data_IF_970781540504
#
_entry.id   IF_970781540504
#
_cell.length_a   1.000
_cell.length_b   1.000
_cell.length_c   1.000
_cell.angle_alpha   90.00
_cell.angle_beta   90.00
_cell.angle_gamma   90.00
#
_symmetry.space_group_name_H-M   'P 1'
#
loop_
_entity.id
_entity.type
_entity.pdbx_description
1 polymer ?
#
# COMPACT_ATOMS: atom_id res chain seq x y z
N UNK A 1 0.89 1.14 -54.40
CA UNK A 1 1.96 0.54 -54.60
C UNK A 1 1.70 -0.54 -53.72
N UNK A 2 1.09 -2.08 -54.52
CA UNK A 2 0.16 -3.25 -53.73
C UNK A 2 1.11 -3.85 -53.00
N UNK A 3 1.00 -4.33 -51.54
CA UNK A 3 1.31 -5.17 -51.07
C UNK A 3 2.05 -6.50 -51.22
N UNK A 4 1.48 -6.82 -52.25
CA UNK A 4 1.91 -8.19 -52.68
C UNK A 4 3.36 -7.52 -53.99
N UNK A 5 3.76 -6.74 -54.07
CA UNK A 5 5.15 -6.30 -54.70
C UNK A 5 6.29 -6.04 -53.86
N UNK A 6 5.61 -6.18 -52.43
CA UNK A 6 6.90 -5.65 -51.45
C UNK A 6 7.04 -7.28 -51.23
N UNK A 7 6.30 -8.03 -51.45
CA UNK A 7 6.20 -9.60 -51.09
C UNK A 7 7.20 -10.06 -52.25
N UNK A 8 7.58 -9.36 -53.79
CA UNK A 8 8.41 -9.55 -54.25
C UNK A 8 9.76 -9.47 -54.36
N UNK A 9 9.63 -7.91 -53.73
CA UNK A 9 11.27 -7.60 -53.10
C UNK A 9 11.92 -8.74 -51.94
N UNK A 10 10.96 -9.54 -51.41
CA UNK A 10 11.73 -10.19 -50.50
C UNK A 10 12.40 -11.43 -51.21
N UNK A 11 12.30 -11.73 -52.20
CA UNK A 11 12.57 -12.78 -53.08
C UNK A 11 13.94 -12.17 -53.69
N UNK A 12 14.52 -11.08 -53.49
CA UNK A 12 15.63 -10.63 -53.79
C UNK A 12 16.85 -10.57 -52.24
N UNK A 13 16.07 -10.86 -51.14
CA UNK A 13 17.05 -11.40 -50.16
C UNK A 13 18.23 -12.22 -50.08
N UNK A 14 19.31 -11.62 -49.21
CA UNK A 14 20.61 -12.20 -49.51
C UNK A 14 20.02 -13.93 -48.49
N UNK A 15 19.41 -13.81 -47.62
CA UNK A 15 18.78 -15.00 -47.06
C UNK A 15 17.80 -15.54 -47.35
N UNK A 16 17.54 -16.48 -48.36
CA UNK A 16 15.90 -17.35 -48.21
C UNK A 16 15.19 -17.92 -46.56
N UNK A 17 13.98 -17.29 -46.96
CA UNK A 17 13.20 -17.90 -45.92
C UNK A 17 12.86 -19.31 -46.09
N UNK A 18 12.82 -20.11 -45.17
CA UNK A 18 12.68 -21.54 -45.19
C UNK A 18 11.21 -21.80 -45.93
N UNK A 19 10.97 -22.88 -46.71
CA UNK A 19 9.20 -22.71 -47.34
C UNK A 19 8.07 -22.89 -46.36
N UNK A 20 8.54 -23.18 -44.37
CA UNK A 20 7.47 -23.15 -43.82
C UNK A 20 7.52 -21.66 -43.61
N UNK A 21 8.63 -20.56 -43.16
CA UNK A 21 8.50 -19.30 -43.11
C UNK A 21 7.39 -18.88 -44.17
N UNK A 22 7.73 -18.87 -45.32
CA UNK A 22 7.29 -18.16 -46.48
C UNK A 22 5.88 -18.91 -46.54
N UNK A 23 5.49 -19.67 -46.24
CA UNK A 23 4.31 -20.05 -46.25
C UNK A 23 3.36 -19.62 -44.95
N UNK A 24 3.96 -19.16 -43.90
CA UNK A 24 3.10 -18.79 -42.78
C UNK A 24 3.35 -17.03 -43.40
N UNK A 25 4.42 -16.92 -43.82
CA UNK A 25 3.84 -14.99 -44.32
C UNK A 25 3.15 -14.87 -44.87
N UNK A 26 3.13 -15.58 -46.04
CA UNK A 26 1.44 -15.83 -47.06
C UNK A 26 0.35 -15.78 -46.49
N UNK A 27 0.46 -16.84 -45.35
CA UNK A 27 -1.18 -17.33 -44.77
C UNK A 27 -1.33 -15.72 -43.98
N UNK A 28 -0.33 -15.01 -43.39
CA UNK A 28 -1.11 -14.06 -42.45
C UNK A 28 -1.59 -12.93 -43.24
N UNK A 29 -0.61 -12.68 -44.27
CA UNK A 29 -0.82 -11.51 -46.02
C UNK A 29 -2.30 -11.84 -46.48
N UNK A 30 -2.67 -13.33 -46.67
CA UNK A 30 -3.61 -13.35 -47.43
C UNK A 30 -5.20 -13.13 -46.28
N UNK A 31 -4.96 -13.84 -44.75
CA UNK A 31 -6.05 -13.65 -43.70
C UNK A 31 -6.59 -12.24 -43.44
N UNK A 32 -5.28 -11.49 -43.43
CA UNK A 32 -5.43 -10.05 -42.71
C UNK A 32 -5.54 -8.88 -43.18
N UNK A 33 -5.93 -8.05 -42.64
CA UNK A 33 -5.86 -6.49 -43.38
C UNK A 33 -4.36 -6.23 -43.03
N UNK A 34 -3.88 -5.37 -44.35
CA UNK A 34 -2.48 -4.86 -44.27
C UNK A 34 -1.69 -4.11 -43.04
N UNK A 35 -2.46 -3.66 -42.00
CA UNK A 35 -1.87 -3.14 -40.93
C UNK A 35 -1.86 -4.40 -39.80
N UNK A 36 -2.48 -5.00 -39.43
CA UNK A 36 -2.66 -6.33 -38.79
C UNK A 36 -1.57 -7.02 -38.72
N UNK A 37 -1.87 -7.83 -40.50
CA UNK A 37 -0.77 -8.41 -40.85
C UNK A 37 0.95 -7.90 -40.49
N UNK A 38 1.12 -6.75 -40.72
CA UNK A 38 2.39 -6.18 -40.35
C UNK A 38 2.49 -6.29 -38.87
N UNK A 39 1.51 -6.17 -38.30
CA UNK A 39 1.93 -6.14 -36.53
C UNK A 39 2.06 -7.34 -36.31
N UNK A 40 1.37 -8.70 -36.66
CA UNK A 40 1.42 -9.70 -36.40
C UNK A 40 3.17 -9.98 -37.21
N UNK A 41 3.36 -9.70 -38.21
CA UNK A 41 4.84 -10.41 -38.64
C UNK A 41 5.76 -9.85 -37.80
N UNK A 42 5.80 -8.46 -37.30
CA UNK A 42 6.54 -8.21 -36.64
C UNK A 42 7.27 -8.94 -35.22
N UNK A 43 6.25 -9.74 -35.14
CA UNK A 43 6.56 -10.91 -33.55
C UNK A 43 6.91 -12.21 -34.06
N UNK A 44 7.30 -12.39 -35.55
CA UNK A 44 8.18 -13.32 -36.22
C UNK A 44 9.45 -13.39 -35.17
N UNK A 45 9.72 -14.70 -34.80
CA UNK A 45 10.89 -15.05 -34.78
C UNK A 45 12.33 -14.68 -35.68
N UNK A 46 12.16 -14.93 -37.08
CA UNK A 46 12.79 -14.51 -37.81
C UNK A 46 13.25 -12.73 -37.54
N UNK A 47 14.51 -12.41 -37.75
CA UNK A 47 14.56 -11.46 -37.88
C UNK A 47 14.76 -10.13 -38.92
N UNK A 48 14.49 -10.71 -40.36
CA UNK A 48 14.53 -10.15 -41.57
C UNK A 48 12.82 -9.99 -41.98
N UNK A 49 12.14 -10.85 -40.84
CA UNK A 49 10.73 -10.67 -41.11
C UNK A 49 10.13 -9.70 -40.42
N UNK A 50 10.57 -9.49 -39.12
CA UNK A 50 9.98 -8.22 -38.34
C UNK A 50 10.80 -7.28 -39.42
N UNK A 51 12.02 -6.88 -39.59
CA UNK A 51 12.16 -5.53 -39.97
C UNK A 51 11.46 -5.01 -41.62
N UNK A 52 11.03 -6.00 -42.19
CA UNK A 52 10.15 -6.11 -43.16
C UNK A 52 8.80 -5.93 -42.63
N UNK A 53 8.45 -6.29 -41.85
CA UNK A 53 7.22 -5.73 -41.13
C UNK A 53 7.07 -4.63 -40.48
N UNK A 54 8.31 -3.97 -40.19
CA UNK A 54 8.22 -2.50 -40.19
C UNK A 54 8.26 -1.68 -40.94
N UNK A 55 8.91 -1.91 -41.70
CA UNK A 55 9.09 -1.31 -43.18
C UNK A 55 7.86 -0.66 -43.75
N UNK A 56 6.74 -1.58 -43.98
CA UNK A 56 5.39 -2.14 -44.16
C UNK A 56 4.59 -1.36 -43.19
N UNK A 57 4.93 -1.68 -42.11
CA UNK A 57 4.35 -0.52 -40.69
C UNK A 57 4.16 1.01 -40.81
N UNK A 58 5.57 1.27 -41.03
CA UNK A 58 5.90 2.49 -41.62
C UNK A 58 5.06 3.54 -42.30
N UNK A 59 3.83 2.90 -43.62
CA UNK A 59 3.15 3.19 -44.15
C UNK A 59 1.86 3.57 -43.55
N UNK A 60 1.43 2.74 -42.52
CA UNK A 60 0.14 2.61 -42.08
C UNK A 60 0.42 3.16 -40.51
N UNK A 61 -0.15 4.55 -40.63
CA UNK A 61 0.29 5.30 -39.37
C UNK A 61 -1.19 5.15 -38.23
N UNK A 62 -1.02 4.24 -37.26
CA UNK A 62 -1.90 4.12 -36.07
C UNK A 62 -1.41 3.84 -34.82
N UNK A 63 -2.05 3.61 -33.63
CA UNK A 63 -1.69 3.65 -32.51
C UNK A 63 -0.82 2.33 -32.33
N UNK A 64 -1.77 1.12 -33.48
CA UNK A 64 -1.19 -0.22 -32.72
C UNK A 64 0.30 0.06 -33.71
N UNK A 65 0.24 0.02 -34.73
CA UNK A 65 1.77 0.41 -35.72
C UNK A 65 2.64 0.65 -34.39
N UNK A 66 2.45 2.28 -33.83
CA UNK A 66 3.22 2.92 -32.48
C UNK A 66 2.94 1.95 -31.79
N UNK A 67 2.72 1.55 -31.04
CA UNK A 67 3.08 0.03 -30.14
C UNK A 67 4.29 -0.83 -30.82
N UNK A 68 3.84 -1.47 -31.43
CA UNK A 68 5.24 -2.08 -31.85
C UNK A 68 6.32 -1.36 -32.40
N UNK A 69 6.53 -0.38 -32.76
CA UNK A 69 7.83 0.73 -32.87
C UNK A 69 8.26 0.59 -31.52
N UNK A 70 7.56 0.91 -30.61
CA UNK A 70 8.08 1.20 -29.44
C UNK A 70 8.86 -0.22 -29.20
N UNK A 71 8.00 -1.70 -29.16
CA UNK A 71 8.41 -3.10 -29.10
C UNK A 71 9.62 -2.90 -29.80
N UNK A 72 9.75 -2.78 -30.58
CA UNK A 72 11.10 -3.09 -31.52
C UNK A 72 12.20 -2.01 -31.45
N UNK A 73 11.94 -0.84 -30.72
CA UNK A 73 13.43 -0.32 -30.73
C UNK A 73 14.07 -1.18 -29.31
N UNK A 74 13.78 -2.08 -28.93
CA UNK A 74 14.47 -2.64 -27.76
C UNK A 74 14.53 -4.07 -28.53
N UNK A 75 14.34 -4.22 -29.80
CA UNK A 75 15.09 -6.10 -30.57
C UNK A 75 16.46 -6.09 -30.72
N UNK A 76 16.74 -7.29 -30.26
CA UNK A 76 17.97 -8.20 -30.52
C UNK A 76 18.45 -7.76 -31.81
N UNK A 77 18.16 -7.59 -32.68
CA UNK A 77 18.42 -7.19 -34.00
C UNK A 77 18.65 -5.79 -34.21
N UNK A 78 19.80 -5.59 -34.83
CA UNK A 78 20.40 -3.46 -34.89
C UNK A 78 19.35 -3.22 -36.03
N UNK A 79 19.56 -3.95 -37.02
CA UNK A 79 18.75 -3.60 -37.84
C UNK A 79 16.96 -3.83 -37.97
N UNK A 80 16.62 -3.86 -37.00
CA UNK A 80 15.17 -3.83 -36.67
C UNK A 80 14.55 -2.86 -35.74
N UNK A 81 15.73 -2.49 -34.95
CA UNK A 81 15.51 -1.75 -33.96
C UNK A 81 15.96 -0.17 -35.10
N UNK A 82 17.02 0.08 -36.13
CA UNK A 82 16.54 1.03 -37.26
C UNK A 82 15.51 1.47 -37.45
N UNK A 83 14.95 0.68 -38.44
CA UNK A 83 13.51 0.40 -38.97
C UNK A 83 12.48 0.91 -38.14
N UNK A 84 12.15 -0.04 -36.67
CA UNK A 84 11.69 1.23 -35.69
C UNK A 84 12.05 2.72 -35.49
N UNK A 85 13.50 2.79 -35.31
CA UNK A 85 13.44 4.25 -34.96
C UNK A 85 13.44 5.23 -36.02
N UNK A 86 13.38 4.97 -37.49
CA UNK A 86 13.04 5.31 -38.93
C UNK A 86 11.35 5.37 -38.93
N UNK A 87 10.85 4.80 -38.81
CA UNK A 87 9.45 4.61 -38.36
C UNK A 87 8.85 5.48 -37.36
N UNK A 88 9.25 5.42 -36.33
CA UNK A 88 9.02 6.55 -35.37
C UNK A 88 9.08 7.80 -35.55
N UNK A 89 9.95 8.51 -36.33
CA UNK A 89 9.87 9.91 -37.39
C UNK A 89 8.83 10.34 -37.88
N UNK A 90 7.92 8.86 -38.29
CA UNK A 90 6.72 9.86 -38.44
C UNK A 90 5.67 10.16 -37.30
N UNK A 91 5.67 10.08 -36.42
CA UNK A 91 4.66 9.74 -35.34
C UNK A 91 5.25 11.41 -34.87
N UNK A 92 6.54 11.62 -34.82
CA UNK A 92 7.36 13.02 -33.80
C UNK A 92 7.52 14.04 -34.66
N UNK A 93 5.50 14.32 -34.63
CA UNK A 93 5.28 15.49 -35.75
C UNK A 93 3.80 15.82 -34.65
N UNK A 94 3.74 17.13 -34.90
CA UNK A 94 2.54 18.16 -33.98
C UNK A 94 1.18 17.10 -34.65
N UNK A 95 1.49 17.51 -35.78
CA UNK A 95 0.13 16.48 -36.43
C UNK A 95 -0.72 15.08 -35.54
N UNK A 96 0.23 14.40 -35.00
CA UNK A 96 0.47 13.30 -34.56
C UNK A 96 0.26 13.37 -33.02
N UNK A 97 0.73 14.09 -32.32
CA UNK A 97 0.73 14.44 -30.82
C UNK A 97 -0.07 13.58 -30.18
N UNK A 98 -1.54 13.23 -31.14
CA UNK A 98 -2.44 12.43 -30.19
C UNK A 98 -2.12 11.15 -30.26
N UNK A 99 -1.56 10.65 -30.93
CA UNK A 99 -0.80 9.25 -31.36
C UNK A 99 0.03 8.65 -30.43
N UNK A 100 1.14 10.02 -30.24
CA UNK A 100 2.04 9.68 -29.47
C UNK A 100 1.45 9.70 -27.77
N UNK A 101 0.54 10.86 -27.50
CA UNK A 101 0.07 10.75 -26.46
C UNK A 101 -0.67 9.76 -25.69
N UNK A 102 -1.53 9.09 -26.57
CA UNK A 102 -2.26 7.43 -26.41
C UNK A 102 -1.08 6.48 -26.31
N UNK A 103 0.00 6.58 -26.93
CA UNK A 103 0.96 5.41 -26.78
C UNK A 103 1.75 5.61 -25.72
N UNK A 104 1.97 6.90 -24.97
CA UNK A 104 2.81 6.98 -23.77
C UNK A 104 3.26 5.96 -23.03
N UNK A 105 2.24 4.75 -22.76
CA UNK A 105 2.89 3.62 -21.57
C UNK A 105 3.68 3.34 -22.62
N UNK A 106 3.65 2.93 -24.11
CA UNK A 106 4.86 2.22 -24.97
C UNK A 106 6.15 3.03 -24.94
N UNK A 107 6.00 4.53 -24.53
CA UNK A 107 7.36 5.04 -24.80
C UNK A 107 8.32 5.25 -23.23
N UNK A 108 6.81 4.73 -22.14
CA UNK A 108 7.72 4.69 -20.73
C UNK A 108 8.18 3.33 -20.71
N UNK A 109 7.80 2.52 -20.75
CA UNK A 109 8.08 1.15 -20.95
C UNK A 109 9.59 1.04 -21.27
N UNK A 110 10.23 1.55 -22.23
CA UNK A 110 11.89 1.78 -22.32
C UNK A 110 12.21 2.30 -21.49
N UNK A 111 11.73 2.61 -20.79
CA UNK A 111 13.00 3.10 -19.55
C UNK A 111 13.64 1.92 -18.90
N UNK A 112 12.90 0.61 -18.88
CA UNK A 112 13.06 -0.23 -18.32
C UNK A 112 13.61 -1.10 -18.97
N UNK A 113 14.26 -0.85 -20.48
CA UNK A 113 14.91 -1.56 -21.80
C UNK A 113 16.12 -1.69 -21.68
N UNK A 114 17.28 -2.02 -21.65
CA UNK A 114 18.66 -1.90 -21.79
C UNK A 114 19.53 -2.69 -23.06
N UNK A 115 18.77 -3.04 -23.78
CA UNK A 115 19.43 -2.99 -25.12
C UNK A 115 20.28 -2.11 -25.98
N UNK A 116 19.33 -1.03 -25.94
CA UNK A 116 20.27 0.50 -26.68
C UNK A 116 20.08 1.18 -25.60
N UNK A 117 20.77 2.62 -25.93
CA UNK A 117 20.01 3.85 -24.98
C UNK A 117 18.90 4.31 -25.95
N UNK A 118 17.86 4.59 -24.70
CA UNK A 118 16.78 5.00 -25.64
C UNK A 118 16.89 6.64 -25.30
N UNK A 119 17.61 7.27 -24.53
CA UNK A 119 17.72 8.48 -24.28
C UNK A 119 16.94 9.86 -25.60
N UNK A 120 17.98 9.46 -26.75
CA UNK A 120 17.80 10.23 -27.60
C UNK A 120 15.63 10.20 -28.24
N UNK A 121 15.15 9.18 -28.48
CA UNK A 121 13.89 8.98 -28.13
C UNK A 121 13.13 9.70 -27.38
N UNK A 122 13.42 9.55 -26.26
CA UNK A 122 13.02 10.43 -25.28
C UNK A 122 12.73 11.92 -25.17
N UNK A 123 14.65 12.50 -25.98
CA UNK A 123 14.61 13.63 -26.26
C UNK A 123 13.61 14.28 -26.84
N UNK A 124 13.73 13.36 -28.18
CA UNK A 124 12.82 13.68 -29.26
C UNK A 124 11.37 13.84 -29.01
N UNK A 125 10.73 12.92 -27.95
CA UNK A 125 9.44 12.76 -27.61
C UNK A 125 9.15 14.16 -26.94
N UNK A 126 10.42 14.44 -25.54
CA UNK A 126 10.20 15.25 -25.30
C UNK A 126 10.06 16.89 -25.70
N UNK A 127 10.87 16.96 -26.86
CA UNK A 127 10.65 18.19 -27.59
C UNK A 127 9.93 18.51 -28.53
N UNK A 128 8.92 17.51 -29.22
CA UNK A 128 8.01 17.81 -29.77
C UNK A 128 6.40 17.86 -29.01
N UNK A 129 6.21 17.20 -27.22
CA UNK A 129 5.10 17.56 -26.55
C UNK A 129 5.45 18.81 -25.71
N UNK A 130 7.00 19.79 -25.74
CA UNK A 130 7.02 20.81 -25.85
C UNK A 130 6.59 22.02 -27.04
N UNK A 131 6.21 21.82 -27.74
CA UNK A 131 6.05 22.48 -28.71
C UNK A 131 4.73 23.28 -28.77
N UNK A 132 4.44 24.22 -29.21
CA UNK A 132 3.19 25.43 -28.03
C UNK A 132 2.05 24.81 -28.57
N UNK A 133 2.15 24.65 -29.90
CA UNK A 133 1.04 24.29 -30.67
C UNK A 133 0.06 23.13 -30.50
N UNK A 134 0.61 22.02 -29.80
CA UNK A 134 -0.09 20.95 -29.05
C UNK A 134 0.26 21.20 -27.12
N UNK A 135 0.62 22.01 -26.51
CA UNK A 135 0.17 21.92 -25.71
C UNK A 135 -0.87 21.78 -24.87
N UNK A 136 -2.09 22.21 -25.18
CA UNK A 136 -3.42 22.16 -24.74
C UNK A 136 -4.09 20.44 -24.33
N UNK A 137 -2.95 20.09 -25.99
CA UNK A 137 -3.49 18.38 -25.91
C UNK A 137 -2.63 17.33 -24.84
N UNK A 138 -1.20 18.16 -24.41
CA UNK A 138 -0.31 17.63 -23.54
C UNK A 138 -1.03 17.83 -21.86
N UNK A 139 -1.70 19.13 -21.57
CA UNK A 139 -2.14 19.68 -20.75
C UNK A 139 -3.27 18.77 -20.72
N UNK A 140 -4.43 18.36 -21.41
CA UNK A 140 -5.64 17.63 -21.49
C UNK A 140 -4.90 15.82 -20.50
N UNK A 141 -4.10 15.29 -21.74
CA UNK A 141 -3.38 14.25 -21.54
C UNK A 141 -2.96 14.00 -19.93
N UNK A 142 -2.23 15.40 -19.64
CA UNK A 142 -1.58 15.14 -17.95
C UNK A 142 -2.82 15.50 -16.92
N UNK A 143 -4.22 15.57 -17.19
CA UNK A 143 -5.07 15.90 -16.37
C UNK A 143 -5.57 14.63 -16.80
N UNK A 144 -6.14 14.08 -17.66
CA UNK A 144 -6.46 12.47 -17.61
C UNK A 144 -5.61 11.26 -17.10
N UNK A 145 -3.87 11.76 -17.06
CA UNK A 145 -3.42 10.15 -16.80
C UNK A 145 -3.19 10.23 -15.26
N UNK A 146 -2.61 9.42 -14.60
CA UNK A 146 -1.96 9.20 -13.12
C UNK A 146 -0.74 7.72 -13.78
N UNK A 147 0.07 8.17 -12.85
CA UNK A 147 1.11 7.36 -12.54
C UNK A 147 2.02 8.00 -13.84
N UNK A 148 3.04 6.49 -14.18
CA UNK A 148 4.04 7.41 -15.03
C UNK A 148 3.71 8.22 -16.00
N UNK A 149 2.70 8.15 -16.80
CA UNK A 149 2.40 9.25 -17.88
C UNK A 149 2.21 10.68 -17.30
N UNK A 150 1.60 10.86 -16.64
CA UNK A 150 1.37 12.42 -15.57
C UNK A 150 2.85 12.56 -15.18
N UNK A 151 3.22 11.62 -14.67
CA UNK A 151 4.90 12.60 -14.13
C UNK A 151 5.95 12.67 -15.17
N UNK A 152 5.74 12.28 -15.95
CA UNK A 152 6.38 12.72 -17.38
C UNK A 152 5.76 13.84 -17.95
N UNK A 153 4.24 13.85 -18.27
CA UNK A 153 4.19 14.58 -18.73
C UNK A 153 3.73 16.17 -18.18
N UNK A 154 4.38 16.12 -16.07
CA UNK A 154 4.15 16.82 -15.33
C UNK A 154 6.07 17.71 -15.82
N UNK A 155 6.73 16.87 -15.75
CA UNK A 155 8.00 17.28 -16.24
C UNK A 155 8.33 17.90 -17.61
N UNK A 156 7.53 17.27 -18.52
CA UNK A 156 6.94 18.04 -20.00
C UNK A 156 7.08 19.48 -19.71
N UNK A 157 5.92 19.58 -19.17
CA UNK A 157 4.83 20.92 -18.76
C UNK A 157 5.57 21.91 -17.94
N UNK A 158 6.18 21.45 -16.59
CA UNK A 158 6.96 22.50 -15.28
C UNK A 158 8.12 22.90 -15.92
N UNK A 159 9.15 22.38 -17.10
CA UNK A 159 10.04 22.92 -17.86
C UNK A 159 10.11 24.42 -18.68
N UNK A 160 8.40 24.59 -18.92
CA UNK A 160 7.79 25.76 -19.57
C UNK A 160 7.33 26.82 -18.60
N UNK A 161 8.00 28.34 -18.67
CA UNK A 161 8.03 29.28 -18.04
C UNK A 161 6.03 29.64 -18.19
N UNK A 162 5.38 29.83 -19.07
CA UNK A 162 4.71 30.18 -19.45
C UNK A 162 3.43 29.19 -18.83
N UNK A 163 2.54 29.72 -17.63
CA UNK A 163 1.36 28.95 -17.08
C UNK A 163 1.78 28.11 -16.29
N UNK A 164 2.94 28.20 -16.19
CA UNK A 164 3.74 27.20 -14.54
C UNK A 164 3.27 27.40 -13.52
N UNK A 165 2.68 28.65 -13.19
CA UNK A 165 1.82 28.96 -11.78
C UNK A 165 0.69 28.01 -11.70
N UNK A 166 0.06 28.26 -12.82
CA UNK A 166 -1.31 27.44 -13.05
C UNK A 166 -1.53 25.73 -13.18
N UNK A 167 -0.15 25.45 -13.84
CA UNK A 167 -0.06 24.29 -13.64
C UNK A 167 0.42 23.67 -12.30
N UNK A 168 1.09 24.48 -11.60
CA UNK A 168 1.29 24.19 -10.23
C UNK A 168 0.15 24.19 -9.14
N UNK A 169 -0.64 24.90 -9.16
CA UNK A 169 -1.99 25.01 -8.82
C UNK A 169 -2.81 24.02 -8.72
N UNK A 170 -3.14 23.52 -9.99
CA UNK A 170 -3.65 22.20 -10.39
C UNK A 170 -3.00 20.95 -10.22
N UNK A 171 -1.75 21.00 -10.29
CA UNK A 171 -0.38 20.14 -9.83
C UNK A 171 -0.77 19.30 -7.87
N UNK A 172 -0.94 20.30 -7.50
CA UNK A 172 -0.33 20.20 -5.62
C UNK A 172 -2.20 19.42 -5.19
N UNK A 173 -3.00 19.36 -6.51
CA UNK A 173 -4.45 18.75 -5.65
C UNK A 173 -4.20 17.55 -7.12
N UNK A 174 -3.79 17.13 -7.79
CA UNK A 174 -3.50 16.06 -8.74
C UNK A 174 -3.87 14.43 -7.89
N UNK A 175 -4.97 13.81 -8.90
CA UNK A 175 -4.99 12.45 -8.35
C UNK A 175 -3.64 11.40 -7.94
N UNK A 176 -2.66 11.80 -9.06
CA UNK A 176 -1.62 11.05 -8.76
C UNK A 176 -0.71 11.85 -7.23
N UNK A 177 -0.14 10.78 -6.08
CA UNK A 177 0.32 11.46 -5.43
C UNK A 177 1.83 11.77 -5.39
N UNK A 178 2.64 10.88 -6.36
CA UNK A 178 3.98 11.67 -6.82
C UNK A 178 3.66 13.03 -7.64
N UNK A 179 2.90 12.97 -8.67
CA UNK A 179 2.43 14.28 -9.37
C UNK A 179 2.82 15.60 -8.28
N UNK A 180 1.66 15.30 -7.05
CA UNK A 180 1.43 16.12 -6.02
C UNK A 180 2.72 16.83 -5.17
N UNK A 181 3.76 15.53 -4.89
CA UNK A 181 5.02 15.98 -4.23
C UNK A 181 6.36 16.48 -5.16
N UNK A 182 6.01 16.40 -6.78
CA UNK A 182 6.89 17.08 -8.06
C UNK A 182 6.66 18.66 -7.93
N UNK A 183 5.43 18.80 -7.66
CA UNK A 183 4.57 19.98 -7.62
C UNK A 183 5.32 20.83 -6.16
N UNK A 184 5.16 20.15 -4.97
CA UNK A 184 5.86 20.88 -3.95
C UNK A 184 7.25 21.20 -4.35
N UNK A 185 7.89 19.83 -4.74
CA UNK A 185 9.60 19.85 -5.24
C UNK A 185 9.71 21.42 -6.15
N UNK A 186 8.80 21.53 -6.73
CA UNK A 186 9.03 22.80 -7.91
C UNK A 186 8.85 24.38 -7.08
N UNK A 187 7.75 23.89 -5.94
CA UNK A 187 7.82 25.32 -5.27
C UNK A 187 8.82 25.52 -4.54
N UNK A 188 10.21 25.13 -4.10
CA UNK A 188 11.27 25.14 -3.82
C UNK A 188 11.85 26.00 -4.59
N UNK A 189 12.06 26.17 -5.70
CA UNK A 189 12.35 27.26 -7.06
C UNK A 189 11.86 28.67 -7.06
N UNK A 190 10.71 28.88 -6.38
CA UNK A 190 10.02 29.82 -6.74
C UNK A 190 9.84 30.92 -5.33
N UNK A 191 9.73 32.30 -5.68
CA UNK A 191 9.75 33.50 -5.01
C UNK A 191 8.43 33.17 -3.69
N UNK A 192 8.85 33.22 -2.46
CA UNK A 192 7.86 32.93 -0.83
C UNK A 192 6.69 33.25 -1.45
N UNK A 193 6.58 34.68 -1.52
CA UNK A 193 4.99 35.13 -2.02
C UNK A 193 4.02 34.22 -2.93
N UNK A 194 4.99 33.34 -4.16
CA UNK A 194 4.16 32.78 -5.00
C UNK A 194 4.33 30.98 -4.24
N UNK A 195 4.97 30.49 -3.74
CA UNK A 195 5.15 29.26 -2.87
C UNK A 195 4.25 29.26 -1.76
N UNK A 196 4.09 29.72 -0.83
CA UNK A 196 3.68 29.93 0.24
C UNK A 196 2.05 29.39 0.14
N UNK A 197 0.83 29.61 -0.95
CA UNK A 197 -0.48 29.41 -0.91
C UNK A 197 -0.36 27.98 -1.53
N UNK A 198 0.68 27.38 -2.26
CA UNK A 198 0.81 25.98 -2.77
C UNK A 198 0.75 25.32 -2.08
N UNK A 199 1.65 25.58 -1.67
CA UNK A 199 2.39 25.01 -0.20
C UNK A 199 1.13 24.67 1.24
N UNK A 200 0.48 25.58 1.66
CA UNK A 200 -0.73 25.50 2.52
C UNK A 200 -1.94 24.75 2.01
N UNK A 201 -2.03 24.76 0.27
CA UNK A 201 -2.71 24.18 -0.54
C UNK A 201 -2.25 22.81 -0.16
N UNK A 202 -1.04 21.97 -0.19
CA UNK A 202 -0.16 21.74 -0.05
C UNK A 202 -0.33 20.80 1.16
N UNK A 203 -0.78 21.11 2.49
CA UNK A 203 -1.33 20.74 3.71
C UNK A 203 -2.25 20.23 3.63
N UNK A 204 -2.89 20.70 3.22
CA UNK A 204 -4.46 20.01 2.92
C UNK A 204 -4.63 18.57 1.88
N UNK A 205 -3.44 17.97 1.62
CA UNK A 205 -3.54 16.83 0.86
C UNK A 205 -4.17 15.81 1.30
N UNK A 206 -5.00 14.81 1.29
CA UNK A 206 -5.07 13.91 2.03
C UNK A 206 -3.55 12.64 1.95
N UNK A 207 -2.84 13.32 1.32
CA UNK A 207 -1.67 12.15 1.03
C UNK A 207 -0.86 12.94 2.20
N UNK A 208 -0.18 11.86 2.99
CA UNK A 208 0.63 12.22 4.58
C UNK A 208 1.70 12.66 4.19
N UNK A 209 2.59 11.90 2.90
CA UNK A 209 3.82 12.65 2.33
C UNK A 209 4.11 13.53 1.62
N UNK A 210 2.54 13.78 1.09
CA UNK A 210 2.96 15.00 0.17
C UNK A 210 2.83 16.43 1.43
N UNK A 211 1.93 16.31 2.31
CA UNK A 211 1.97 17.15 3.80
C UNK A 211 2.81 17.49 4.59
N UNK A 212 3.69 16.29 5.08
CA UNK A 212 5.09 16.30 5.33
C UNK A 212 5.81 16.99 4.85
N UNK A 213 6.38 16.68 3.29
CA UNK A 213 7.01 17.42 2.07
C UNK A 213 6.50 18.84 2.08
N UNK A 214 5.75 19.44 2.36
CA UNK A 214 4.90 20.43 2.53
C UNK A 214 5.46 21.31 3.41
N UNK A 215 5.34 20.67 4.88
CA UNK A 215 5.23 21.29 5.76
C UNK A 215 6.90 21.38 6.24
N UNK A 216 8.04 20.51 5.47
CA UNK A 216 9.46 20.78 5.51
C UNK A 216 10.01 22.06 4.70
N UNK A 217 9.30 22.62 3.27
CA UNK A 217 9.79 23.01 2.47
C UNK A 217 8.58 25.07 3.57
N UNK A 218 7.80 24.95 4.03
CA UNK A 218 7.19 25.72 4.81
C UNK A 218 8.23 26.17 6.07
N UNK A 219 8.70 25.24 6.55
CA UNK A 219 10.03 25.61 7.28
C UNK A 219 11.24 26.28 7.39
N UNK A 220 10.96 25.73 6.19
CA UNK A 220 12.37 26.83 5.44
C UNK A 220 12.54 28.06 4.74
N UNK A 221 10.68 28.44 4.48
CA UNK A 221 10.40 29.89 3.79
C UNK A 221 9.72 30.82 5.01
N UNK A 222 9.43 29.97 5.92
CA UNK A 222 8.76 31.13 7.06
C UNK A 222 9.58 31.52 8.31
N UNK A 223 9.76 32.86 8.77
CA UNK A 223 9.80 33.35 9.55
C UNK A 223 9.59 32.87 10.75
N UNK A 224 8.36 32.71 11.39
CA UNK A 224 7.75 32.04 12.19
C UNK A 224 6.71 31.20 11.95
N UNK A 225 7.33 29.51 11.80
CA UNK A 225 6.26 28.46 11.59
C UNK A 225 5.11 27.92 12.49
N UNK A 226 5.20 28.40 14.09
CA UNK A 226 4.44 28.02 14.67
C UNK A 226 2.87 28.07 14.65
N UNK A 227 2.45 28.84 13.42
CA UNK A 227 1.00 28.30 13.35
C UNK A 227 0.94 27.48 12.29
N UNK A 228 1.73 27.08 11.54
CA UNK A 228 1.87 25.77 10.73
C UNK A 228 1.90 24.14 11.47
N UNK A 229 3.24 24.50 12.98
CA UNK A 229 3.56 23.71 13.86
C UNK A 229 2.19 23.04 14.54
N UNK A 230 1.82 23.82 15.37
CA UNK A 230 0.39 24.08 15.61
C UNK A 230 -0.65 23.12 15.17
N UNK A 231 -0.91 23.87 13.77
CA UNK A 231 -1.81 23.02 12.90
C UNK A 231 -1.83 21.74 12.72
N UNK A 232 -0.46 21.37 12.05
CA UNK A 232 -0.19 19.82 12.10
C UNK A 232 0.48 19.18 13.49
N UNK A 233 0.25 19.46 14.30
CA UNK A 233 0.45 18.88 15.51
C UNK A 233 -0.32 17.60 15.67
N UNK A 234 -2.03 17.65 15.39
CA UNK A 234 -2.72 16.69 15.52
C UNK A 234 -2.85 16.10 14.44
N UNK A 235 -2.26 15.80 13.35
CA UNK A 235 -2.36 15.31 12.24
C UNK A 235 -1.95 13.64 12.60
N UNK A 236 -3.20 13.29 11.67
CA UNK A 236 -3.58 11.31 11.78
C UNK A 236 -2.31 10.46 11.27
N UNK A 237 -0.49 11.21 10.61
CA UNK A 237 0.04 10.76 10.27
C UNK A 237 1.54 11.03 11.39
N UNK A 238 1.97 9.59 11.84
CA UNK A 238 2.74 9.24 12.61
C UNK A 238 4.41 10.54 12.11
N UNK A 239 4.15 10.48 11.19
CA UNK A 239 5.83 10.98 10.38
C UNK A 239 5.28 12.08 10.45
N UNK A 240 4.27 13.02 10.00
CA UNK A 240 4.09 14.24 10.37
C UNK A 240 4.16 14.87 11.74
N UNK A 241 3.39 14.46 12.60
CA UNK A 241 3.90 14.53 14.02
C UNK A 241 5.17 14.40 14.96
N UNK A 242 5.48 13.19 14.00
CA UNK A 242 7.39 13.37 13.92
C UNK A 242 8.14 14.85 13.46
N UNK A 243 7.72 14.93 12.16
CA UNK A 243 8.39 16.04 11.81
C UNK A 243 8.13 17.20 12.78
N UNK A 244 6.93 17.76 12.80
CA UNK A 244 6.25 18.58 14.29
C UNK A 244 7.04 18.63 15.64
N UNK A 245 6.92 17.46 16.14
CA UNK A 245 7.78 17.36 17.17
C UNK A 245 9.63 17.56 17.45
N UNK A 246 10.19 17.63 15.97
CA UNK A 246 11.57 17.75 15.81
C UNK A 246 11.84 19.34 15.45
N UNK A 247 10.88 19.95 15.23
CA UNK A 247 10.72 21.41 14.53
C UNK A 247 10.27 22.02 16.08
N UNK A 248 9.29 21.53 16.81
CA UNK A 248 8.92 22.34 17.67
C UNK A 248 10.21 22.43 18.66
N UNK A 249 10.81 21.77 19.27
CA UNK A 249 12.07 22.30 20.09
C UNK A 249 13.01 23.65 19.22
N UNK A 250 12.88 24.20 18.48
CA UNK A 250 13.79 25.03 17.45
C UNK A 250 13.06 25.93 17.47
N UNK A 251 11.42 25.84 17.83
CA UNK A 251 10.81 27.28 17.98
C UNK A 251 10.27 27.20 19.49
N UNK A 252 10.48 26.82 20.55
CA UNK A 252 10.24 27.18 21.96
C UNK A 252 8.55 26.20 22.20
N UNK A 253 8.08 25.64 20.83
CA UNK A 253 6.85 25.49 21.40
C UNK A 253 6.94 23.74 21.77
N UNK A 254 5.39 23.99 23.10
CA UNK A 254 5.68 23.00 23.91
C UNK A 254 4.45 21.94 23.49
N UNK A 255 4.66 20.77 22.95
CA UNK A 255 3.86 19.94 22.44
C UNK A 255 3.24 19.05 23.53
N UNK A 256 3.67 19.05 24.45
CA UNK A 256 2.79 19.01 25.49
C UNK A 256 1.63 19.70 26.10
N UNK A 257 2.10 21.19 26.53
CA UNK A 257 1.34 22.18 26.75
C UNK A 257 0.31 22.09 25.61
N UNK A 258 0.59 22.37 24.30
CA UNK A 258 -0.47 22.38 23.11
C UNK A 258 -1.16 20.68 23.24
N UNK A 259 -1.12 19.98 23.73
CA UNK A 259 -1.62 18.32 24.01
C UNK A 259 -2.88 18.69 25.15
N UNK A 260 -2.01 19.35 26.41
CA UNK A 260 -2.95 19.44 27.36
C UNK A 260 -4.03 20.31 27.35
N UNK A 261 -3.61 21.42 26.79
CA UNK A 261 -4.88 22.37 26.07
C UNK A 261 -5.71 22.28 25.08
N UNK A 262 -5.48 21.31 24.18
CA UNK A 262 -6.24 20.68 23.57
C UNK A 262 -7.48 19.42 24.34
N UNK A 263 -7.04 18.58 25.20
CA UNK A 263 -7.32 18.12 25.83
C UNK A 263 -8.99 18.54 26.68
N UNK A 264 -9.05 19.95 27.18
CA UNK A 264 -9.72 20.66 27.58
C UNK A 264 -11.10 20.96 26.65
N UNK A 265 -10.52 20.91 25.24
CA UNK A 265 -11.61 21.61 24.35
C UNK A 265 -12.33 20.43 24.08
N UNK A 266 -13.17 20.97 22.36
CA UNK A 266 -14.27 19.53 22.44
C UNK A 266 -13.56 18.45 21.91
N UNK A 267 -14.32 17.32 22.13
CA UNK A 267 -14.44 16.31 21.37
C UNK A 267 -14.35 16.32 19.73
N UNK A 268 -13.21 15.66 19.68
CA UNK A 268 -13.14 15.27 18.02
C UNK A 268 -14.34 15.02 17.52
N UNK A 269 -14.35 15.65 16.31
CA UNK A 269 -15.57 14.72 15.25
C UNK A 269 -15.65 14.16 14.18
N UNK A 270 -14.48 14.26 13.60
CA UNK A 270 -13.79 13.22 12.62
C UNK A 270 -12.67 12.44 13.31
N UNK A 271 -13.03 11.17 12.21
CA UNK A 271 -11.96 9.75 12.61
C UNK A 271 -10.42 10.40 12.69
N UNK A 272 -10.46 11.48 11.35
CA UNK A 272 -9.02 12.01 11.56
C UNK A 272 -8.03 12.95 12.69
N UNK A 273 -9.48 13.51 13.66
CA UNK A 273 -9.17 14.04 14.29
C UNK A 273 -9.07 13.70 15.50
N UNK A 274 -9.53 12.02 15.81
CA UNK A 274 -9.42 11.41 17.21
C UNK A 274 -8.21 10.24 16.50
N UNK A 275 -7.28 10.30 15.41
CA UNK A 275 -6.18 9.61 15.60
C UNK A 275 -5.01 10.44 15.47
N UNK A 276 -5.18 12.04 15.55
CA UNK A 276 -4.10 12.65 15.47
C UNK A 276 -4.00 13.04 16.76
N UNK A 277 -5.04 13.05 17.98
CA UNK A 277 -5.06 13.45 18.89
C UNK A 277 -4.54 12.13 19.66
N UNK A 278 -5.26 10.73 19.38
CA UNK A 278 -4.58 9.84 20.07
C UNK A 278 -3.28 9.37 19.70
N UNK A 279 -2.64 9.70 18.57
CA UNK A 279 -1.54 9.41 18.03
C UNK A 279 -0.39 10.61 18.49
N UNK A 280 -0.62 11.04 18.99
CA UNK A 280 0.05 12.80 19.90
C UNK A 280 -0.16 12.15 21.43
N UNK A 281 -0.78 12.00 22.13
CA UNK A 281 -1.14 11.78 23.56
C UNK A 281 -0.12 10.23 23.79
N UNK A 282 -0.44 9.42 22.82
CA UNK A 282 0.63 8.06 22.89
C UNK A 282 2.24 8.27 22.70
N UNK A 283 2.38 9.03 21.90
CA UNK A 283 3.80 9.56 21.36
C UNK A 283 4.83 10.07 22.69
N UNK A 284 3.46 10.97 23.12
CA UNK A 284 4.28 11.42 24.43
C UNK A 284 3.95 11.07 25.42
N UNK A 285 3.75 9.52 25.60
CA UNK A 285 3.21 8.87 27.21
C UNK A 285 2.49 9.66 27.95
N UNK A 286 1.65 10.25 27.71
CA UNK A 286 0.63 11.66 28.30
C UNK A 286 -0.90 10.61 29.13
N UNK A 287 -0.63 11.01 30.56
CA UNK A 287 -1.23 9.68 31.06
C UNK A 287 -2.75 10.86 31.64
N UNK A 288 -2.43 11.90 31.78
CA UNK A 288 -3.94 13.24 31.35
C UNK A 288 -4.68 12.74 30.45
N UNK A 289 -4.21 12.17 29.22
CA UNK A 289 -5.10 11.77 28.27
C UNK A 289 -6.02 10.55 28.54
N UNK A 290 -5.58 9.66 29.59
CA UNK A 290 -6.37 8.41 29.67
C UNK A 290 -7.94 8.22 29.69
N UNK A 291 -8.57 9.54 30.20
CA UNK A 291 -10.41 9.41 29.72
C UNK A 291 -10.79 9.80 28.68
N UNK A 292 -9.65 11.03 27.85
CA UNK A 292 -9.85 11.05 26.49
C UNK A 292 -9.95 9.43 25.47
N UNK A 293 -9.07 9.20 26.16
CA UNK A 293 -8.29 7.67 25.35
C UNK A 293 -9.65 6.62 25.42
N UNK A 294 -10.59 6.49 26.70
CA UNK A 294 -11.52 5.78 26.97
C UNK A 294 -12.77 6.17 26.48
N UNK A 295 -12.56 7.94 26.74
CA UNK A 295 -14.12 8.27 25.42
C UNK A 295 -14.09 7.81 24.14
N UNK A 296 -12.58 7.72 23.14
CA UNK A 296 -12.06 7.19 22.40
C UNK A 296 -12.64 5.62 21.77
N UNK A 297 -12.49 4.85 22.90
CA UNK A 297 -12.95 3.52 22.77
C UNK A 297 -14.60 2.95 22.60
N UNK A 298 -15.43 3.81 22.93
CA UNK A 298 -16.54 3.97 22.55
C UNK A 298 -17.07 5.06 21.32
N UNK A 299 -15.79 5.33 20.22
CA UNK A 299 -16.50 5.74 18.85
C UNK A 299 -16.86 4.66 17.72
N UNK A 300 -17.44 4.47 16.66
CA UNK A 300 -18.70 4.15 15.92
C UNK A 300 -16.86 3.77 15.22
N UNK A 301 -15.71 4.07 14.64
CA UNK A 301 -14.71 3.65 13.99
C UNK A 301 -13.76 2.32 14.99
N UNK A 302 -13.32 1.36 14.71
CA UNK A 302 -12.52 0.10 14.86
C UNK A 302 -11.94 1.11 14.92
N UNK A 303 -10.65 1.45 14.18
CA UNK A 303 -9.45 1.73 13.61
C UNK A 303 -9.34 3.28 15.18
N UNK A 304 -10.43 3.34 15.39
CA UNK A 304 -9.99 4.93 16.60
C UNK A 304 -10.26 4.05 17.74
N UNK A 305 -11.34 3.30 17.88
CA UNK A 305 -11.07 2.08 19.17
C UNK A 305 -9.99 1.23 19.56
N UNK A 306 -8.97 1.02 18.69
CA UNK A 306 -8.04 0.17 18.29
C UNK A 306 -6.55 0.98 18.73
N UNK A 307 -6.82 2.53 18.09
CA UNK A 307 -5.20 3.32 18.89
C UNK A 307 -5.28 3.67 20.40
N UNK A 308 -6.84 4.03 20.25
CA UNK A 308 -6.83 4.24 21.98
C UNK A 308 -7.19 3.27 22.66
N UNK A 309 -6.64 1.85 22.50
CA UNK A 309 -6.64 0.81 23.47
C UNK A 309 -5.14 0.80 23.22
N UNK A 310 -4.27 0.96 22.15
CA UNK A 310 -3.26 0.84 21.96
C UNK A 310 -2.47 1.73 22.61
N UNK A 311 -3.05 3.21 22.55
CA UNK A 311 -2.36 3.95 23.33
C UNK A 311 -2.36 3.90 24.98
N UNK A 312 -3.42 3.60 25.38
CA UNK A 312 -3.71 2.92 27.17
C UNK A 312 -2.68 2.20 27.41
N UNK A 313 -2.16 1.36 26.59
CA UNK A 313 -1.22 0.16 26.60
C UNK A 313 -1.56 -0.36 28.25
N UNK A 314 0.28 -0.41 29.12
CA UNK A 314 -0.42 -0.92 30.37
C UNK A 314 -1.21 -0.18 31.36
N UNK A 315 -1.36 0.59 31.34
CA UNK A 315 -2.83 1.61 32.08
C UNK A 315 -3.80 0.93 31.96
N UNK A 316 -4.20 0.33 30.58
CA UNK A 316 -5.73 0.10 29.84
C UNK A 316 -6.35 -1.03 30.31
N UNK A 317 -5.76 -1.98 31.61
CA UNK A 317 -6.22 -3.65 31.41
C UNK A 317 -7.34 -3.76 31.96
N UNK A 318 -8.45 -3.05 32.35
CA UNK A 318 -9.63 -2.56 32.12
C UNK A 318 -10.58 -2.85 30.90
N UNK A 319 -10.21 -1.85 30.35
CA UNK A 319 -10.28 -1.33 28.87
C UNK A 319 -9.69 -2.70 27.66
N UNK A 320 -8.82 -3.10 28.10
CA UNK A 320 -8.45 -4.70 27.08
C UNK A 320 -9.16 -5.48 27.39
N UNK A 321 -10.17 -5.65 28.59
CA UNK A 321 -10.71 -6.66 28.99
C UNK A 321 -12.00 -6.48 28.75
N UNK A 322 -12.69 -4.84 28.29
CA UNK A 322 -13.47 -4.93 28.02
C UNK A 322 -13.64 -4.70 26.24
N UNK A 323 -12.71 -4.34 25.64
CA UNK A 323 -12.26 -4.75 24.35
C UNK A 323 -12.27 -6.39 23.80
N UNK A 324 -11.96 -7.12 24.62
CA UNK A 324 -12.67 -8.34 24.33
C UNK A 324 -14.09 -9.32 23.57
N UNK A 325 -14.97 -8.21 24.08
CA UNK A 325 -15.91 -7.82 23.33
C UNK A 325 -16.37 -7.24 22.28
N UNK A 326 -15.60 -6.77 21.94
CA UNK A 326 -15.72 -5.54 20.41
C UNK A 326 -15.78 -6.32 19.56
N UNK A 327 -17.01 -5.71 18.58
CA UNK A 327 -17.44 -6.26 17.42
C UNK A 327 -16.25 -6.89 16.19
N UNK A 328 -15.09 -5.62 16.20
CA UNK A 328 -14.04 -5.92 15.46
C UNK A 328 -12.99 -6.65 15.86
N UNK A 329 -12.28 -7.58 14.94
CA UNK A 329 -11.96 -8.57 14.92
C UNK A 329 -10.30 -8.23 15.05
N UNK A 330 -9.77 -6.81 14.71
CA UNK A 330 -8.73 -5.88 14.90
C UNK A 330 -8.61 -5.76 16.36
N UNK A 331 -9.94 -5.16 16.93
CA UNK A 331 -9.97 -4.53 18.12
C UNK A 331 -9.61 -5.47 19.27
N UNK A 332 -10.37 -6.81 19.22
CA UNK A 332 -10.40 -8.16 19.78
C UNK A 332 -8.63 -8.59 19.80
N UNK A 333 -8.22 -8.71 18.54
CA UNK A 333 -7.12 -9.53 18.34
C UNK A 333 -5.88 -8.36 19.44
N UNK A 334 -6.10 -7.38 18.99
CA UNK A 334 -5.24 -6.45 20.03
C UNK A 334 -5.45 -6.46 21.27
N UNK A 335 -6.66 -6.35 22.26
CA UNK A 335 -7.01 -6.86 22.96
C UNK A 335 -6.31 -8.30 24.01
N UNK A 336 -6.30 -8.86 22.57
CA UNK A 336 -5.35 -10.15 23.25
C UNK A 336 -4.45 -10.01 23.33
N UNK A 337 -3.67 -9.14 22.45
CA UNK A 337 -2.11 -9.07 22.55
C UNK A 337 -1.17 -8.35 23.54
N UNK A 338 -2.37 -7.21 24.05
CA UNK A 338 -2.01 -6.55 25.24
C UNK A 338 -1.99 -7.12 26.14
N UNK A 339 -3.48 -8.00 26.30
CA UNK A 339 -3.60 -8.63 27.95
C UNK A 339 -2.24 -9.72 27.89
N UNK A 340 -1.76 -10.29 26.91
CA UNK A 340 -0.54 -11.38 26.80
C UNK A 340 0.83 -10.53 27.51
N UNK A 341 0.60 -9.45 27.43
CA UNK A 341 1.61 -8.44 28.47
C UNK A 341 1.83 -8.32 29.54
N UNK A 342 0.53 -8.49 30.40
CA UNK A 342 0.25 -8.09 31.36
C UNK A 342 0.36 -9.23 32.00
N UNK A 343 0.61 -8.96 33.58
CA UNK A 343 0.63 -9.86 34.83
C UNK A 343 -0.90 -10.73 34.38
N UNK A 344 -0.62 -12.07 35.03
CA UNK A 344 -2.09 -13.18 34.71
C UNK A 344 -2.95 -12.65 35.79
N UNK A 345 -2.56 -11.92 36.96
CA UNK A 345 -2.82 -12.29 38.50
C UNK A 345 -3.91 -10.38 38.01
N UNK A 346 -3.63 -9.58 37.20
CA UNK A 346 -4.49 -8.33 36.90
C UNK A 346 -5.44 -8.43 35.99
N UNK A 347 -5.76 -9.37 35.13
CA UNK A 347 -7.25 -9.93 34.81
C UNK A 347 -7.50 -11.20 34.75
N UNK A 348 -7.32 -11.99 35.68
CA UNK A 348 -7.69 -13.73 36.03
C UNK A 348 -9.31 -13.63 35.89
N UNK A 349 -9.59 -13.01 37.19
CA UNK A 349 -11.11 -12.76 38.16
C UNK A 349 -12.01 -12.77 36.31
N UNK A 350 -11.86 -11.15 35.76
CA UNK A 350 -12.82 -10.68 34.73
C UNK A 350 -12.32 -11.28 33.87
N UNK A 351 -11.23 -12.34 33.05
CA UNK A 351 -11.30 -13.17 31.99
C UNK A 351 -12.24 -14.21 32.76
N UNK A 352 -12.49 -15.10 33.75
CA UNK A 352 -12.99 -16.08 33.99
C UNK A 352 -14.79 -15.74 34.24
N UNK A 353 -14.37 -14.93 34.20
CA UNK A 353 -16.21 -14.19 34.48
C UNK A 353 -16.56 -14.16 33.51
N UNK A 354 -15.94 -13.94 31.64
CA UNK A 354 -16.25 -13.54 30.79
C UNK A 354 -16.54 -14.66 30.56
N UNK A 355 -15.56 -15.95 30.55
CA UNK A 355 -15.57 -16.84 30.02
C UNK A 355 -16.65 -18.13 30.59
N UNK A 356 -17.41 -17.52 31.97
CA UNK A 356 -18.62 -18.44 32.62
C UNK A 356 -19.28 -17.87 31.94
N UNK A 357 -19.73 -16.77 31.76
CA UNK A 357 -20.91 -15.99 31.55
C UNK A 357 -21.60 -15.82 30.07
N UNK A 358 -20.28 -16.08 29.31
CA UNK A 358 -20.83 -15.48 27.87
C UNK A 358 -20.12 -16.57 26.90
N UNK A 359 -19.62 -17.47 27.14
CA UNK A 359 -19.15 -18.79 26.31
C UNK A 359 -20.16 -18.86 25.27
N UNK A 360 -20.56 -18.99 25.30
CA UNK A 360 -21.94 -19.62 23.87
C UNK A 360 -22.25 -18.43 23.05
N UNK A 361 -21.96 -17.03 23.66
CA UNK A 361 -22.63 -16.12 22.58
C UNK A 361 -21.02 -15.60 22.05
N UNK A 362 -20.04 -16.19 22.64
CA UNK A 362 -18.58 -15.76 21.50
C UNK A 362 -18.47 -16.48 20.49
N UNK A 363 -18.01 -16.02 19.62
CA UNK A 363 -17.82 -17.06 17.84
C UNK A 363 -16.36 -18.14 18.30
N UNK A 364 -16.40 -19.04 17.76
CA UNK A 364 -15.71 -19.73 18.26
C UNK A 364 -14.40 -19.90 17.69
N UNK A 365 -13.82 -19.41 16.87
CA UNK A 365 -12.40 -19.17 16.53
C UNK A 365 -12.29 -17.73 18.42
N UNK A 366 -13.17 -17.11 18.50
CA UNK A 366 -12.28 -15.84 19.53
C UNK A 366 -12.60 -16.92 21.15
N UNK A 367 -13.29 -17.78 21.17
CA UNK A 367 -13.35 -18.71 22.90
C UNK A 367 -12.07 -19.47 22.56
N UNK A 368 -11.28 -20.32 21.93
CA UNK A 368 -9.87 -20.25 22.11
C UNK A 368 -8.74 -19.56 21.93
N UNK A 369 -8.60 -18.13 21.77
CA UNK A 369 -7.81 -17.23 21.72
C UNK A 369 -8.01 -16.75 23.42
N UNK A 370 -9.64 -16.83 23.92
CA UNK A 370 -9.35 -16.47 24.92
C UNK A 370 -8.82 -17.65 25.81
N UNK A 371 -9.09 -18.38 25.52
CA UNK A 371 -8.38 -19.88 26.48
C UNK A 371 -6.86 -19.58 26.65
N UNK A 372 -6.45 -19.19 25.70
CA UNK A 372 -5.11 -19.01 25.88
C UNK A 372 -4.26 -17.92 26.06
N UNK A 373 -5.43 -17.18 26.42
CA UNK A 373 -4.65 -16.21 27.81
C UNK A 373 -4.28 -16.61 29.42
N UNK A 374 -5.38 -18.15 29.67
CA UNK A 374 -4.54 -18.85 30.88
C UNK A 374 -3.88 -19.20 30.76
N UNK A 375 -2.80 -18.86 31.91
CA UNK A 375 -1.37 -19.86 31.95
C UNK A 375 -1.76 -21.36 31.76
N UNK A 376 -1.07 -21.88 31.59
CA UNK A 376 -0.83 -23.50 30.80
C UNK A 376 -1.43 -24.50 31.20
N UNK A 377 -1.48 -24.69 32.79
CA UNK A 377 -1.91 -25.68 33.82
C UNK A 377 -3.34 -25.07 33.66
N UNK A 378 -3.56 -23.92 34.21
CA UNK A 378 -5.07 -23.15 34.85
C UNK A 378 -5.88 -23.16 33.35
N UNK A 379 -5.23 -23.06 32.01
CA UNK A 379 -6.45 -23.55 30.88
C UNK A 379 -6.61 -25.01 30.81
N UNK A 380 -5.69 -25.66 31.25
CA UNK A 380 -6.30 -27.12 31.07
C UNK A 380 -7.05 -27.72 32.28
N UNK A 381 -6.80 -26.82 33.56
CA UNK A 381 -7.85 -27.11 34.91
C UNK A 381 -9.37 -27.08 34.34
N UNK A 382 -9.40 -25.26 33.90
CA UNK A 382 -10.22 -24.96 32.88
C UNK A 382 -11.31 -26.05 32.52
N UNK A 383 -10.20 -26.55 31.00
CA UNK A 383 -10.68 -27.36 30.11
C UNK A 383 -11.19 -28.69 30.77
N UNK A 384 -10.56 -29.45 31.82
CA UNK A 384 -10.92 -30.38 32.58
C UNK A 384 -12.57 -30.47 33.36
N UNK A 385 -12.47 -29.27 34.13
CA UNK A 385 -13.51 -28.70 34.86
C UNK A 385 -14.84 -28.87 34.10
N UNK A 386 -14.74 -27.62 32.68
CA UNK A 386 -15.89 -28.04 31.53
C UNK A 386 -16.62 -29.21 31.23
N UNK A 387 -15.67 -30.27 30.97
CA UNK A 387 -15.84 -31.31 30.57
C UNK A 387 -16.61 -32.38 31.64
N UNK A 388 -15.90 -32.09 32.86
CA UNK A 388 -16.65 -32.95 33.35
C UNK A 388 -17.97 -32.16 34.12
N UNK A 389 -18.23 -31.19 33.46
CA UNK A 389 -19.89 -30.24 33.95
C UNK A 389 -20.54 -30.15 32.99
N UNK A 390 -20.25 -30.59 31.44
CA UNK A 390 -20.70 -30.42 30.36
C UNK A 390 -21.24 -31.53 30.12
N UNK A 391 -22.55 -31.94 30.10
CA UNK A 391 -23.21 -32.86 29.59
C UNK A 391 -23.11 -33.57 27.74
N UNK A 392 -23.64 -32.34 26.99
CA UNK A 392 -24.00 -32.01 25.59
C UNK A 392 -22.62 -31.91 25.11
N UNK A 393 -21.41 -31.40 25.65
CA UNK A 393 -20.47 -30.51 24.58
C UNK A 393 -19.15 -31.39 25.19
N UNK A 394 -19.13 -32.72 25.65
CA UNK A 394 -18.24 -33.62 25.98
C UNK A 394 -17.08 -34.06 24.88
N UNK A 395 -17.48 -33.90 23.83
CA UNK A 395 -16.49 -34.13 22.64
C UNK A 395 -16.07 -33.26 22.43
N UNK A 396 -16.30 -31.28 22.22
CA UNK A 396 -15.27 -30.44 22.06
C UNK A 396 -14.24 -30.33 22.92
N UNK A 397 -14.74 -30.36 24.58
CA UNK A 397 -14.02 -30.43 25.54
C UNK A 397 -12.40 -30.87 25.49
N UNK A 398 -13.20 -32.45 24.89
CA UNK A 398 -11.87 -33.67 25.39
C UNK A 398 -10.70 -32.87 23.55
N UNK A 399 -11.39 -32.77 22.61
CA UNK A 399 -10.76 -32.43 21.86
C UNK A 399 -9.60 -30.96 22.36
N UNK A 400 -10.34 -29.99 22.82
CA UNK A 400 -9.65 -28.79 23.02
C UNK A 400 -8.15 -29.29 24.44
N UNK A 401 -9.02 -30.23 24.95
CA UNK A 401 -7.92 -30.95 26.50
C UNK A 401 -7.01 -31.54 25.33
N UNK A 402 -6.82 -32.36 24.24
CA UNK A 402 -5.96 -33.19 23.60
C UNK A 402 -5.16 -31.59 23.04
N UNK A 403 -5.69 -30.97 22.49
CA UNK A 403 -5.14 -29.77 21.78
C UNK A 403 -4.42 -29.25 22.30
N UNK A 404 -4.89 -28.71 24.28
CA UNK A 404 -3.89 -28.08 24.47
C UNK A 404 -2.90 -29.23 25.67
N UNK A 405 -3.12 -30.38 25.65
CA UNK A 405 -1.65 -31.34 25.81
C UNK A 405 -0.52 -31.48 24.72
N UNK A 406 -1.14 -31.03 23.78
CA UNK A 406 0.19 -31.07 22.72
C UNK A 406 0.76 -30.08 22.49
N UNK A 407 0.40 -28.92 22.63
CA UNK A 407 0.94 -27.39 22.82
C UNK A 407 2.51 -27.51 23.98
N UNK A 408 3.52 -27.36 23.41
CA UNK A 408 4.70 -27.53 24.35
C UNK A 408 4.71 -25.73 25.33
N UNK A 409 3.90 -24.98 25.10
CA UNK A 409 3.80 -23.98 25.74
C UNK A 409 2.87 -24.22 27.14
N UNK A 410 2.81 -25.23 27.36
CA UNK A 410 2.20 -25.58 29.08
C UNK A 410 3.46 -26.07 29.37
N UNK A 411 4.55 -26.29 29.01
CA UNK A 411 5.65 -27.07 29.70
C UNK A 411 5.81 -25.30 31.21
N UNK A 412 6.01 -24.31 30.84
CA UNK A 412 6.42 -22.83 30.79
C UNK A 412 5.89 -22.45 31.99
N UNK A 413 4.68 -22.85 32.14
CA UNK A 413 4.00 -22.00 33.23
C UNK A 413 4.67 -22.42 35.05
N UNK A 414 5.39 -21.56 35.18
CA UNK A 414 6.11 -21.96 36.64
C UNK A 414 4.80 -21.27 37.64
N UNK A 415 3.45 -20.60 37.36
CA UNK A 415 2.82 -20.04 38.66
C UNK A 415 1.84 -20.60 39.13
N UNK A 416 1.57 -22.04 38.28
CA UNK A 416 0.80 -23.22 39.11
C UNK A 416 1.45 -23.92 40.14
N UNK A 417 1.16 -23.70 41.81
CA UNK A 417 1.64 -24.48 42.21
C UNK A 417 1.43 -26.15 41.76
N UNK A 418 3.12 -26.81 43.04
CA UNK A 418 3.61 -28.26 42.33
C UNK A 418 2.17 -29.50 41.91
N UNK A 419 1.54 -28.66 43.59
CA UNK A 419 0.29 -30.27 43.92
C UNK A 419 -0.65 -30.07 43.02
N UNK A 420 -0.87 -29.06 42.37
CA UNK A 420 -2.04 -28.96 41.68
C UNK A 420 -1.64 -29.44 40.09
N UNK A 421 -0.99 -28.91 39.95
CA UNK A 421 -0.27 -30.03 38.77
C UNK A 421 -0.18 -31.33 38.42
N UNK A 422 0.19 -31.48 39.91
CA UNK A 422 -0.15 -33.20 40.19
C UNK A 422 -1.40 -34.09 40.04
N UNK A 423 -2.66 -33.32 40.92
CA UNK A 423 -3.88 -33.65 40.66
C UNK A 423 -3.94 -33.78 39.06
N UNK A 424 -3.84 -32.05 38.77
CA UNK A 424 -4.54 -32.24 36.95
C UNK A 424 -3.86 -33.43 35.98
N UNK A 425 -2.11 -33.54 35.97
CA UNK A 425 -1.76 -34.92 35.60
C UNK A 425 -2.64 -36.06 35.65
N UNK A 426 -2.40 -36.31 37.35
CA UNK A 426 -3.77 -37.54 37.66
C UNK A 426 -4.88 -37.79 36.97
N UNK A 427 -5.75 -36.68 36.35
CA UNK A 427 -6.99 -36.73 36.20
C UNK A 427 -6.98 -36.44 35.04
N UNK A 428 -5.71 -36.20 34.23
CA UNK A 428 -6.00 -36.65 32.99
C UNK A 428 -5.15 -38.01 32.22
N UNK A 429 -4.39 -37.81 32.75
CA UNK A 429 -3.93 -39.80 32.30
C UNK A 429 -5.35 -40.84 32.76
N UNK A 430 -5.82 -40.51 33.81
CA UNK A 430 -7.12 -41.16 34.04
C UNK A 430 -8.17 -40.98 33.12
N UNK A 431 -8.32 -39.78 31.92
CA UNK A 431 -8.91 -39.62 30.89
C UNK A 431 -8.04 -40.88 29.55
N UNK A 432 -6.66 -40.15 29.63
CA UNK A 432 -6.22 -40.90 28.92
C UNK A 432 -6.75 -42.72 28.65
N UNK A 433 -5.98 -42.92 30.24
CA UNK A 433 -6.25 -44.66 30.12
C UNK A 433 -7.76 -45.31 29.50
N UNK A 434 -8.40 -44.24 30.39
CA UNK A 434 -9.97 -44.57 29.49
C UNK A 434 -10.21 -44.09 28.08
N UNK A 435 -9.59 -43.82 27.45
CA UNK A 435 -9.37 -43.75 25.86
C UNK A 435 -10.24 -42.58 25.58
N UNK A 436 -10.43 -41.56 26.45
CA UNK A 436 -11.24 -40.15 25.92
C UNK A 436 -9.74 -39.44 25.54
N UNK A 437 -8.81 -39.38 26.11
CA UNK A 437 -7.61 -38.95 25.30
C UNK A 437 -6.68 -39.77 24.21
N UNK A 438 -6.26 -39.02 23.06
CA UNK A 438 -5.14 -39.95 22.96
C UNK A 438 -4.03 -40.27 23.09
N UNK A 439 -3.56 -41.33 23.19
CA UNK A 439 -2.19 -42.02 24.33
C UNK A 439 -1.35 -41.49 23.88
N UNK A 440 -0.65 -40.90 25.11
CA UNK A 440 0.91 -39.89 25.20
C UNK A 440 0.26 -38.37 25.45
N UNK A 441 -1.09 -38.27 25.45
CA UNK A 441 -1.22 -36.61 25.61
C UNK A 441 -0.35 -36.13 26.77
N UNK A 442 -0.46 -37.20 28.00
CA UNK A 442 -0.30 -36.78 28.66
C UNK A 442 1.35 -37.15 29.04
N UNK A 443 1.91 -37.53 28.86
CA UNK A 443 3.59 -37.96 28.72
C UNK A 443 4.61 -36.33 28.44
N UNK A 444 3.41 -35.70 27.44
CA UNK A 444 3.89 -34.35 27.16
C UNK A 444 3.96 -33.21 27.98
N UNK A 445 3.16 -33.82 29.22
CA UNK A 445 3.33 -32.28 30.30
C UNK A 445 4.02 -32.84 31.95
N UNK A 446 5.60 -32.62 30.88
CA UNK A 446 6.57 -33.25 32.15
C UNK A 446 7.27 -31.84 32.78
#
# INVERSE_FOLDING_TARGET
MNDRDELKGMRHWPYQLTDYEAARVRDVLDNHTACSAWVILSRSYNGFVREAALRGLSDHVSAEALGVLFERLNDWVPQVREQAAQGLEKYLVPERADLLLRGLGGLLALTNKQRTDHGVTFARARALLRTGSIRRQVEEAFFGSTGKASRFLFGVLIEESVGRMALLESSVVHRDLTVRQLAVDACIGLPAIQALPLLERAMQSSGASVRVKALRVLLTRVEDPRAYLRAAMFDASAAMRCLVRWAASRWQLDCRQELLSRLVGPVPDSKREWLGLIGLAKELNESLADPMLARALMSSSASVRLQALQALGERGVTQQIEALGDSSDKVFSAAIALLRQQPWSRFEASLERLLNTHWYQLPEARRWLLLTLKPGWRQLEYLLLRHEQGRDESTYWLYQLARCCSTRSTLLDSSTPKMQRQDLQQRLQELEEAGALPRGSVSLLK
#
